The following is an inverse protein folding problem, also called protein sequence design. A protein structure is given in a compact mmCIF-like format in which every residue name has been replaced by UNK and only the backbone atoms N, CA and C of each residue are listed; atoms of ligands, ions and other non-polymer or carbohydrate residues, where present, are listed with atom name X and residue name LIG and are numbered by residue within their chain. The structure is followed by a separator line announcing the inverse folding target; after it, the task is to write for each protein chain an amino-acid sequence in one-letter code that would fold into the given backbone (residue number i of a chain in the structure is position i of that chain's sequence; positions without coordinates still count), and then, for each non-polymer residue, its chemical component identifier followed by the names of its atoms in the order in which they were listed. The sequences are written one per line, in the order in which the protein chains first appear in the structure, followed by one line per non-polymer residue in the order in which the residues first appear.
data_IF_558803698908
#
_entry.id   IF_558803698908
#
_cell.length_a   1.000
_cell.length_b   1.000
_cell.length_c   1.000
_cell.angle_alpha   90.00
_cell.angle_beta   90.00
_cell.angle_gamma   90.00
#
_symmetry.space_group_name_H-M   'P 1'
#
loop_
_entity.id
_entity.type
_entity.pdbx_description
1 polymer ?
#
# COMPACT_ATOMS: atom_id res chain seq x y z
N UNK A 1 42.96 14.23 8.34
CA UNK A 1 42.25 14.37 9.39
C UNK A 1 40.57 13.15 9.28
N UNK A 2 40.51 12.55 10.59
CA UNK A 2 38.83 11.63 9.83
C UNK A 2 38.16 13.19 9.70
N UNK A 3 37.42 12.60 8.93
CA UNK A 3 35.98 13.82 8.72
C UNK A 3 35.01 13.59 9.40
N UNK A 4 34.77 14.28 10.46
CA UNK A 4 33.60 14.46 11.80
C UNK A 4 32.49 14.62 10.74
N UNK A 5 31.53 12.92 11.05
CA UNK A 5 30.60 13.20 10.56
C UNK A 5 29.19 12.72 11.66
N UNK A 6 28.35 13.51 11.22
CA UNK A 6 26.90 13.51 12.27
C UNK A 6 25.63 12.29 11.57
N UNK A 7 25.40 11.60 12.14
CA UNK A 7 24.18 10.79 11.62
C UNK A 7 22.99 11.10 12.20
N UNK A 8 22.45 12.36 11.13
CA UNK A 8 20.89 12.99 11.42
C UNK A 8 19.74 12.18 11.55
N UNK A 9 19.78 10.85 10.44
CA UNK A 9 18.79 9.52 10.98
C UNK A 9 19.74 8.44 9.95
N UNK A 10 19.26 6.94 10.94
CA UNK A 10 18.98 6.10 10.79
C UNK A 10 17.99 5.54 9.69
N UNK A 11 17.91 4.92 8.87
CA UNK A 11 16.97 4.80 7.36
C UNK A 11 16.79 3.22 7.78
N UNK A 12 17.47 2.73 6.89
CA UNK A 12 17.97 1.17 7.35
C UNK A 12 19.30 0.49 7.19
N UNK A 13 19.35 -0.88 7.79
CA UNK A 13 20.53 -1.42 7.82
C UNK A 13 20.02 -2.50 7.68
N UNK A 14 21.00 -4.00 6.82
CA UNK A 14 21.39 -4.70 7.11
C UNK A 14 22.59 -5.67 7.38
N UNK A 15 22.71 -6.86 7.92
CA UNK A 15 24.01 -7.24 8.49
C UNK A 15 25.24 -7.45 6.98
N UNK A 16 26.17 -7.60 7.31
CA UNK A 16 27.10 -7.60 6.03
C UNK A 16 28.68 -8.61 6.78
N UNK A 17 28.56 -9.44 6.16
CA UNK A 17 30.50 -10.32 6.68
C UNK A 17 29.66 -11.12 7.72
N UNK A 18 31.25 -11.96 8.20
CA UNK A 18 30.58 -12.52 9.27
C UNK A 18 31.13 -12.35 10.62
N UNK A 19 30.38 -10.63 11.01
CA UNK A 19 30.61 -10.15 12.09
C UNK A 19 29.38 -9.25 12.72
N UNK A 20 29.91 -7.97 13.29
CA UNK A 20 29.46 -7.24 13.46
C UNK A 20 29.23 -6.12 12.63
N UNK A 21 29.00 -6.48 11.25
CA UNK A 21 29.57 -5.48 10.05
C UNK A 21 28.00 -5.05 9.25
N UNK A 22 27.52 -4.22 9.55
CA UNK A 22 26.38 -3.50 8.91
C UNK A 22 26.94 -2.65 7.67
N UNK A 23 25.54 -2.92 6.04
CA UNK A 23 25.77 -1.59 5.60
C UNK A 23 24.34 -0.72 6.18
N UNK A 24 24.78 0.31 6.01
CA UNK A 24 23.40 1.58 6.53
C UNK A 24 23.52 2.23 5.29
N UNK A 25 22.27 2.54 5.28
CA UNK A 25 21.45 3.96 4.94
C UNK A 25 20.95 5.14 5.84
N UNK A 26 21.89 5.97 5.57
CA UNK A 26 21.90 7.10 6.80
C UNK A 26 21.16 8.29 6.00
N UNK A 27 20.62 9.49 6.63
CA UNK A 27 21.30 10.92 6.52
C UNK A 27 22.10 11.09 7.82
N UNK A 28 23.21 11.82 6.40
CA UNK A 28 24.56 12.33 7.07
C UNK A 28 24.68 13.48 6.67
N UNK A 29 25.70 14.06 7.78
CA UNK A 29 26.60 15.45 7.53
C UNK A 29 27.91 15.40 7.78
N UNK A 30 28.92 15.27 6.10
CA UNK A 30 29.84 14.81 6.74
C UNK A 30 30.46 16.56 6.49
N UNK A 31 31.60 16.86 7.76
CA UNK A 31 31.83 17.89 7.92
C UNK A 31 30.60 19.29 8.27
N UNK A 32 30.61 20.28 7.80
CA UNK A 32 30.14 21.61 7.32
C UNK A 32 29.15 21.08 6.72
N UNK A 33 29.03 20.23 5.60
CA UNK A 33 28.31 19.96 4.62
C UNK A 33 26.45 19.61 4.85
N UNK A 34 25.50 20.24 4.27
CA UNK A 34 24.26 19.45 4.10
C UNK A 34 24.24 18.47 4.57
N UNK A 35 22.99 17.69 5.18
CA UNK A 35 23.11 16.39 5.37
C UNK A 35 22.49 15.90 3.92
N UNK A 36 23.06 14.49 3.54
CA UNK A 36 22.67 13.78 2.35
C UNK A 36 22.77 11.96 2.89
N UNK A 37 22.09 11.61 1.72
CA UNK A 37 21.90 10.38 2.01
C UNK A 37 23.11 9.47 1.31
N UNK A 38 23.86 8.42 2.51
CA UNK A 38 24.27 7.74 2.09
C UNK A 38 24.38 6.28 2.81
N UNK A 39 25.18 5.56 1.85
CA UNK A 39 24.63 3.98 1.79
C UNK A 39 25.91 3.38 1.88
N UNK A 40 26.35 3.18 2.63
CA UNK A 40 27.69 2.57 3.61
C UNK A 40 27.96 1.48 4.06
N UNK A 41 29.06 0.85 4.33
CA UNK A 41 29.64 -0.13 5.42
C UNK A 41 30.33 0.38 6.47
N UNK A 42 29.75 -0.36 7.60
CA UNK A 42 29.96 -0.17 9.24
C UNK A 42 30.46 -1.18 9.81
N UNK A 43 31.78 -1.00 10.42
CA UNK A 43 32.13 -1.66 11.38
C UNK A 43 32.67 -1.31 12.41
N UNK A 44 32.07 -2.00 13.65
CA UNK A 44 32.81 -1.17 15.06
C UNK A 44 32.33 0.15 15.28
N UNK A 45 31.15 0.57 14.51
CA UNK A 45 30.77 1.52 14.59
C UNK A 45 31.94 2.84 13.73
N UNK A 46 32.14 2.56 13.11
CA UNK A 46 32.87 3.43 12.43
C UNK A 46 32.77 3.29 10.78
N UNK A 47 32.20 4.90 10.00
CA UNK A 47 32.50 3.92 8.39
C UNK A 47 33.47 3.55 7.85
N UNK A 48 32.81 3.03 6.43
CA UNK A 48 34.09 2.39 5.44
C UNK A 48 33.59 2.64 4.08
N UNK A 49 34.04 1.95 3.03
CA UNK A 49 33.70 1.88 1.87
C UNK A 49 32.21 2.18 1.88
N UNK A 50 31.36 3.06 1.04
CA UNK A 50 30.19 3.56 0.77
C UNK A 50 29.94 4.86 -0.68
N UNK A 51 28.72 5.54 -0.70
CA UNK A 51 28.61 6.17 -1.45
C UNK A 51 27.51 7.14 -0.80
N UNK A 52 27.95 8.13 -1.09
CA UNK A 52 27.10 9.49 -0.86
C UNK A 52 25.98 9.72 -1.81
N UNK A 53 24.62 9.75 -1.93
CA UNK A 53 24.17 10.45 -3.01
C UNK A 53 23.21 12.02 -3.07
N UNK A 54 23.21 12.79 -4.13
CA UNK A 54 22.15 13.83 -4.37
C UNK A 54 21.25 13.56 -4.27
N UNK A 55 20.31 13.93 -3.50
CA UNK A 55 18.55 13.80 -4.06
C UNK A 55 18.20 13.39 -5.32
N UNK A 56 18.93 13.78 -6.25
CA UNK A 56 18.47 13.67 -7.57
C UNK A 56 19.03 12.16 -7.84
N UNK A 57 20.20 11.90 -7.76
CA UNK A 57 20.81 10.42 -8.03
C UNK A 57 19.94 9.53 -7.50
N UNK A 58 19.38 9.75 -5.82
CA UNK A 58 19.40 8.08 -5.10
C UNK A 58 17.61 8.33 -5.81
N UNK A 59 16.53 9.42 -6.33
CA UNK A 59 15.38 9.13 -6.82
C UNK A 59 15.96 8.59 -8.16
N UNK A 60 16.66 8.88 -8.66
CA UNK A 60 17.14 7.91 -10.26
C UNK A 60 17.21 6.72 -10.18
N UNK A 61 17.93 6.03 -9.38
CA UNK A 61 17.89 5.11 -8.47
C UNK A 61 17.03 4.64 -8.18
N UNK A 62 16.44 4.77 -7.34
CA UNK A 62 14.97 4.48 -7.11
C UNK A 62 13.86 4.45 -8.09
N UNK A 63 13.83 4.93 -8.98
CA UNK A 63 13.12 4.87 -10.39
C UNK A 63 13.65 3.97 -11.26
N UNK A 64 14.70 3.67 -11.11
CA UNK A 64 15.38 2.27 -12.02
C UNK A 64 15.28 1.13 -11.10
N UNK A 65 15.24 0.96 -9.72
CA UNK A 65 15.16 -0.59 -9.15
C UNK A 65 13.23 -0.70 -9.75
N UNK A 66 12.56 0.36 -9.18
CA UNK A 66 11.48 0.01 -9.31
C UNK A 66 10.99 -0.22 -10.84
N UNK A 67 11.45 -0.26 -11.98
CA UNK A 67 11.43 -0.82 -13.17
C UNK A 67 12.29 -2.40 -13.19
N UNK A 68 13.14 -2.39 -12.50
CA UNK A 68 13.87 -3.55 -12.84
C UNK A 68 13.48 -4.74 -11.67
N UNK A 69 12.50 -4.21 -10.48
CA UNK A 69 11.74 -5.22 -9.61
C UNK A 69 10.38 -5.59 -10.60
N UNK A 70 10.19 -4.91 -11.26
CA UNK A 70 8.78 -4.72 -12.18
C UNK A 70 9.02 -5.61 -13.44
N UNK A 71 10.07 -5.21 -13.74
CA UNK A 71 10.28 -6.67 -15.48
C UNK A 71 10.80 -7.93 -15.02
N UNK A 72 12.20 -7.94 -13.87
CA UNK A 72 12.16 -9.51 -13.24
C UNK A 72 11.23 -10.41 -12.99
N UNK A 73 10.05 -9.25 -12.28
CA UNK A 73 8.74 -10.06 -11.92
C UNK A 73 7.57 -10.49 -13.39
N UNK A 74 8.25 -10.34 -14.50
CA UNK A 74 7.58 -11.02 -15.76
C UNK A 74 7.85 -12.47 -15.87
N UNK A 75 8.35 -13.78 -15.38
CA UNK A 75 8.83 -14.52 -15.76
C UNK A 75 8.55 -15.55 -14.03
N UNK A 76 8.54 -14.94 -13.04
CA UNK A 76 8.23 -15.46 -12.11
C UNK A 76 6.33 -15.59 -11.51
N UNK A 77 5.58 -16.43 -12.58
CA UNK A 77 4.35 -16.71 -12.11
C UNK A 77 3.60 -17.38 -10.97
N UNK A 78 4.52 -17.67 -10.17
CA UNK A 78 4.78 -18.27 -9.09
C UNK A 78 4.23 -17.02 -7.73
N UNK A 79 3.16 -16.63 -7.88
CA UNK A 79 2.81 -16.30 -6.48
C UNK A 79 3.41 -15.77 -5.22
N UNK A 80 3.86 -14.35 -5.58
CA UNK A 80 4.64 -13.88 -4.42
C UNK A 80 3.96 -13.14 -3.56
N UNK A 81 3.48 -14.19 -2.40
CA UNK A 81 2.42 -14.45 -0.97
C UNK A 81 1.56 -13.85 -2.13
N UNK A 82 0.25 -14.84 -1.38
CA UNK A 82 -0.99 -14.77 -1.65
C UNK A 82 -1.55 -14.13 -0.85
N UNK A 83 -0.65 -11.95 -0.67
CA UNK A 83 -1.47 -11.34 -0.32
C UNK A 83 -2.50 -10.15 -0.97
N UNK A 84 -3.64 -10.27 -0.97
CA UNK A 84 -4.44 -8.92 -1.44
C UNK A 84 -3.81 -8.46 -1.23
N UNK A 85 -3.52 -7.59 -1.86
CA UNK A 85 -2.69 -5.70 -1.50
C UNK A 85 -4.24 -4.88 -2.45
N UNK A 86 -4.23 -3.90 -1.84
CA UNK A 86 -5.23 -2.82 -2.19
C UNK A 86 -5.56 -2.70 -4.22
N UNK A 87 -4.34 -3.19 -4.84
CA UNK A 87 -4.34 -2.93 -6.37
C UNK A 87 -5.20 -4.66 -7.03
N UNK A 88 -5.54 -5.14 -5.88
CA UNK A 88 -6.39 -6.15 -6.24
C UNK A 88 -7.40 -6.13 -5.60
N UNK A 89 -8.74 -6.83 -6.71
CA UNK A 89 -9.86 -6.53 -6.17
C UNK A 89 -11.02 -7.54 -5.33
N UNK A 90 -11.29 -7.36 -4.58
CA UNK A 90 -12.47 -8.75 -4.24
C UNK A 90 -13.98 -8.66 -4.92
N UNK A 91 -14.17 -9.25 -5.35
CA UNK A 91 -15.39 -9.93 -6.12
C UNK A 91 -16.12 -10.63 -5.22
N UNK A 92 -17.27 -9.93 -4.31
CA UNK A 92 -18.59 -10.80 -3.90
C UNK A 92 -19.44 -11.55 -4.51
N UNK A 93 -18.86 -12.47 -5.55
CA UNK A 93 -19.50 -13.28 -6.45
C UNK A 93 -19.05 -15.11 -6.34
N UNK A 94 -19.62 -15.87 -7.33
CA UNK A 94 -19.41 -16.71 -7.41
C UNK A 94 -18.80 -17.09 -8.64
N UNK A 95 -18.33 -18.27 -9.33
CA UNK A 95 -16.84 -18.33 -10.18
C UNK A 95 -18.04 -18.67 -11.81
N UNK A 96 -19.28 -18.35 -12.08
CA UNK A 96 -20.04 -19.22 -13.33
C UNK A 96 -19.87 -18.20 -14.01
N UNK A 97 -19.52 -16.52 -13.78
CA UNK A 97 -19.50 -15.75 -14.66
C UNK A 97 -18.02 -16.17 -15.76
N UNK A 98 -17.48 -16.14 -14.83
CA UNK A 98 -15.15 -16.44 -15.45
C UNK A 98 -15.73 -17.49 -16.32
N UNK A 99 -16.03 -18.63 -15.61
CA UNK A 99 -16.47 -20.22 -16.24
C UNK A 99 -17.05 -19.92 -17.68
N UNK A 100 -18.52 -19.39 -17.37
CA UNK A 100 -18.89 -18.95 -18.83
C UNK A 100 -18.36 -18.59 -19.68
N UNK A 101 -17.70 -17.53 -19.57
CA UNK A 101 -16.45 -16.84 -20.22
C UNK A 101 -15.29 -17.56 -20.63
N UNK A 102 -14.97 -18.51 -20.21
CA UNK A 102 -14.02 -19.41 -20.27
C UNK A 102 -12.80 -18.61 -20.00
N UNK A 103 -12.94 -17.84 -18.65
CA UNK A 103 -11.23 -17.40 -18.45
C UNK A 103 -10.18 -18.19 -17.54
N UNK A 104 -9.44 -18.05 -17.78
CA UNK A 104 -8.48 -18.59 -16.59
C UNK A 104 -8.33 -18.58 -15.27
N UNK A 105 -8.90 -19.31 -14.34
CA UNK A 105 -8.71 -19.14 -13.15
C UNK A 105 -8.33 -20.28 -12.29
N UNK A 106 -7.04 -19.76 -11.16
CA UNK A 106 -7.01 -21.29 -10.32
C UNK A 106 -7.73 -20.34 -8.65
N UNK A 107 -7.87 -21.68 -7.96
CA UNK A 107 -8.07 -22.13 -6.43
C UNK A 107 -7.03 -21.38 -5.73
N UNK A 108 -7.11 -20.48 -4.86
CA UNK A 108 -6.21 -20.07 -4.08
C UNK A 108 -6.26 -20.01 -2.62
N UNK A 109 -5.72 -20.21 -1.98
CA UNK A 109 -5.80 -19.31 0.06
C UNK A 109 -5.01 -17.73 0.07
N UNK A 110 -5.72 -17.39 0.25
CA UNK A 110 -5.34 -15.49 -0.30
C UNK A 110 -5.18 -15.34 1.33
N UNK A 111 -4.60 -13.97 1.83
CA UNK A 111 -4.71 -13.25 3.18
C UNK A 111 -5.32 -11.97 2.12
N UNK A 112 -6.75 -11.53 3.27
CA UNK A 112 -7.00 -10.44 3.08
C UNK A 112 -6.73 -9.14 4.50
N UNK A 113 -6.48 -8.17 4.57
CA UNK A 113 -6.45 -6.95 5.30
C UNK A 113 -7.04 -6.98 6.04
N UNK A 114 -7.51 -7.05 7.61
CA UNK A 114 -8.83 -6.35 8.15
C UNK A 114 -8.35 -5.80 9.15
N UNK A 115 -9.07 -4.37 9.37
CA UNK A 115 -8.80 -3.70 10.18
C UNK A 115 -9.96 -4.20 11.77
N UNK A 116 -9.55 -4.17 13.00
CA UNK A 116 -10.04 -4.49 13.87
C UNK A 116 -10.42 -2.85 14.45
N UNK A 117 -11.73 -2.94 14.83
CA UNK A 117 -12.64 -1.79 15.86
C UNK A 117 -11.96 -2.35 16.99
N UNK A 118 -11.81 -3.31 17.65
CA UNK A 118 -11.17 -3.73 18.97
C UNK A 118 -9.96 -3.15 19.52
N UNK A 119 -9.15 -3.83 18.78
CA UNK A 119 -7.75 -3.29 18.73
C UNK A 119 -6.75 -2.50 18.12
N UNK A 120 -7.35 -1.91 17.39
CA UNK A 120 -7.33 -0.36 16.30
C UNK A 120 -6.02 -1.37 15.27
N UNK A 121 -5.93 -2.56 15.11
CA UNK A 121 -4.70 -3.14 14.41
C UNK A 121 -5.16 -3.51 12.98
N UNK A 122 -4.34 -3.61 11.74
CA UNK A 122 -5.19 -4.10 10.58
C UNK A 122 -3.88 -5.95 10.65
N UNK A 123 -5.19 -6.94 10.78
CA UNK A 123 -4.34 -7.87 10.66
C UNK A 123 -4.66 -8.51 9.46
N UNK A 124 -3.93 -9.86 8.84
CA UNK A 124 -3.88 -10.33 7.32
C UNK A 124 -4.79 -11.75 7.72
N UNK A 125 -5.99 -11.92 7.30
CA UNK A 125 -7.01 -12.74 7.61
C UNK A 125 -6.76 -13.93 6.22
N UNK A 126 -6.78 -15.29 6.29
CA UNK A 126 -6.57 -16.09 5.60
C UNK A 126 -8.32 -16.05 4.79
N UNK A 127 -8.46 -16.39 3.42
CA UNK A 127 -9.47 -15.86 3.31
C UNK A 127 -9.59 -17.71 2.01
N UNK A 128 -9.87 -18.49 3.19
CA UNK A 128 -10.83 -19.67 2.38
C UNK A 128 -11.88 -19.89 1.16
N UNK A 129 -11.49 -20.66 -0.03
CA UNK A 129 -12.29 -21.16 -0.98
C UNK A 129 -12.24 -20.16 -1.92
N UNK A 130 -11.15 -19.08 -2.19
CA UNK A 130 -10.72 -18.14 -2.83
C UNK A 130 -10.24 -18.35 -4.19
N UNK A 131 -11.45 -17.16 -5.68
CA UNK A 131 -10.20 -18.01 -6.71
C UNK A 131 -10.15 -16.95 -7.37
N UNK A 132 -8.47 -16.90 -7.80
CA UNK A 132 -8.26 -15.69 -8.25
C UNK A 132 -8.18 -15.93 -10.15
N UNK A 133 -8.95 -15.29 -10.64
CA UNK A 133 -9.23 -14.89 -11.97
C UNK A 133 -7.73 -13.83 -12.84
N UNK A 134 -6.91 -15.08 -13.68
CA UNK A 134 -5.98 -14.05 -14.51
C UNK A 134 -6.34 -13.14 -15.45
N UNK A 135 -7.78 -13.38 -16.30
CA UNK A 135 -8.36 -12.43 -16.87
C UNK A 135 -9.11 -10.90 -16.61
N UNK A 136 -9.59 -11.44 -15.46
CA UNK A 136 -10.09 -10.40 -14.53
C UNK A 136 -9.39 -9.65 -13.65
N UNK A 137 -8.17 -9.77 -13.36
CA UNK A 137 -7.22 -9.67 -12.64
C UNK A 137 -8.09 -9.54 -11.15
N UNK A 138 -8.78 -10.48 -10.61
CA UNK A 138 -9.25 -10.25 -9.56
C UNK A 138 -9.38 -11.59 -8.48
N UNK A 139 -9.51 -11.62 -7.67
CA UNK A 139 -10.37 -12.30 -6.58
C UNK A 139 -11.52 -12.78 -6.21
N UNK A 140 -11.98 -14.04 -6.30
CA UNK A 140 -13.74 -14.19 -6.03
C UNK A 140 -13.40 -14.81 -5.36
N UNK A 141 -14.77 -13.95 -3.64
CA UNK A 141 -14.79 -14.67 -2.94
C UNK A 141 -16.73 -15.26 -2.71
N UNK A 142 -16.92 -16.20 -2.20
CA UNK A 142 -18.09 -16.39 -1.78
C UNK A 142 -18.80 -15.41 -0.84
N UNK A 143 -20.07 -15.46 -0.57
CA UNK A 143 -21.07 -14.81 0.48
C UNK A 143 -20.74 -15.22 1.51
N UNK A 144 -20.04 -16.05 1.84
CA UNK A 144 -20.18 -16.92 3.16
C UNK A 144 -19.04 -16.45 4.01
N UNK A 145 -17.88 -16.25 3.08
CA UNK A 145 -15.97 -16.00 3.34
C UNK A 145 -16.31 -14.19 3.44
N UNK A 146 -16.80 -13.68 2.28
CA UNK A 146 -17.37 -12.48 2.46
C UNK A 146 -17.78 -12.03 3.68
N UNK A 147 -18.91 -12.86 4.37
CA UNK A 147 -19.56 -12.66 5.66
C UNK A 147 -18.87 -12.69 6.79
N UNK A 148 -17.85 -13.68 6.96
CA UNK A 148 -16.68 -13.70 7.96
C UNK A 148 -16.02 -12.60 8.13
N UNK A 149 -15.47 -12.50 6.73
CA UNK A 149 -14.45 -11.07 7.29
C UNK A 149 -14.96 -9.55 7.58
N UNK A 150 -16.43 -9.51 6.98
CA UNK A 150 -17.29 -8.49 7.35
C UNK A 150 -17.24 -8.59 8.69
N UNK A 151 -17.29 -9.68 9.44
CA UNK A 151 -17.70 -10.10 10.95
C UNK A 151 -16.25 -10.00 12.04
N UNK A 152 -14.95 -10.11 11.09
CA UNK A 152 -14.01 -10.29 11.79
C UNK A 152 -13.30 -8.45 12.06
N UNK A 153 -13.69 -7.64 11.27
CA UNK A 153 -13.88 -5.99 11.22
C UNK A 153 -13.68 -5.78 9.58
N UNK A 154 -12.71 -4.61 9.58
CA UNK A 154 -13.01 -3.93 8.43
C UNK A 154 -12.39 -3.82 7.25
N UNK A 155 -12.90 -4.63 5.88
CA UNK A 155 -12.04 -5.14 4.60
C UNK A 155 -11.34 -3.90 4.16
N UNK A 156 -10.00 -4.04 4.42
CA UNK A 156 -8.67 -2.63 3.65
C UNK A 156 -8.77 -2.70 2.52
N UNK A 157 -9.25 -3.42 1.82
CA UNK A 157 -9.32 -3.54 0.14
C UNK A 157 -10.79 -3.47 -0.45
N UNK A 158 -10.24 -2.90 -1.86
CA UNK A 158 -11.70 -2.67 -2.51
C UNK A 158 -12.65 -3.72 -2.74
N UNK A 159 -14.06 -3.51 -2.29
CA UNK A 159 -14.94 -5.19 -2.62
C UNK A 159 -15.66 -4.38 -3.10
N UNK A 160 -16.00 -5.01 -4.66
CA UNK A 160 -16.92 -4.67 -5.56
C UNK A 160 -18.14 -6.04 -5.35
N UNK A 161 -19.47 -5.94 -5.63
CA UNK A 161 -20.34 -6.65 -6.21
C UNK A 161 -19.91 -7.42 -7.86
N UNK A 162 -20.47 -8.37 -8.36
CA UNK A 162 -20.37 -8.69 -9.47
C UNK A 162 -20.73 -7.98 -10.23
N UNK A 163 -22.14 -7.45 -10.30
CA UNK A 163 -22.47 -6.15 -11.29
C UNK A 163 -21.59 -4.73 -11.22
N UNK A 164 -21.21 -4.51 -10.03
CA UNK A 164 -20.58 -3.20 -10.11
C UNK A 164 -18.85 -3.74 -10.77
N UNK A 165 -18.42 -4.48 -10.89
CA UNK A 165 -17.26 -4.55 -11.12
C UNK A 165 -17.17 -5.24 -12.99
N UNK A 166 -18.42 -5.38 -13.46
CA UNK A 166 -18.57 -5.92 -14.60
C UNK A 166 -18.72 -4.05 -15.12
N UNK A 167 -19.52 -3.50 -14.32
CA UNK A 167 -19.45 -1.73 -14.83
C UNK A 167 -18.31 -1.10 -14.92
N UNK A 168 -17.49 -1.26 -13.62
CA UNK A 168 -16.15 -1.03 -13.74
C UNK A 168 -15.22 -1.50 -14.53
N UNK A 169 -15.26 -2.78 -15.45
CA UNK A 169 -14.47 -3.35 -16.13
C UNK A 169 -15.03 -2.99 -17.66
N UNK A 170 -16.09 -2.49 -17.78
CA UNK A 170 -16.74 -2.03 -19.27
C UNK A 170 -16.14 -0.30 -19.64
N UNK A 171 -16.00 0.51 -18.46
CA UNK A 171 -15.78 1.60 -18.49
C UNK A 171 -14.50 2.05 -18.78
N UNK A 172 -13.64 0.66 -18.89
CA UNK A 172 -12.41 0.60 -19.70
C UNK A 172 -10.77 1.05 -19.10
N UNK A 173 -11.21 0.73 -17.58
CA UNK A 173 -9.83 0.66 -16.79
C UNK A 173 -8.89 -0.36 -17.30
N UNK A 174 -7.89 -0.28 -16.97
CA UNK A 174 -5.88 -0.81 -17.80
C UNK A 174 -5.53 -0.46 -16.48
N UNK A 175 -4.97 -1.24 -16.30
CA UNK A 175 -4.00 -1.24 -15.15
C UNK A 175 -2.76 -0.18 -14.96
N UNK A 176 -2.76 -0.54 -16.18
CA UNK A 176 -1.15 -0.42 -16.89
C UNK A 176 -1.19 0.97 -18.01
N UNK A 177 -1.15 1.50 -18.42
CA UNK A 177 -0.49 2.39 -19.68
C UNK A 177 -1.13 3.59 -19.54
N UNK A 178 -0.17 4.80 -19.46
CA UNK A 178 -0.42 6.12 -19.64
C UNK A 178 -0.15 7.02 -18.30
N UNK A 179 0.25 7.94 -17.51
CA UNK A 179 0.48 9.00 -17.47
C UNK A 179 -1.05 9.61 -16.74
N UNK A 180 -1.73 8.72 -15.94
CA UNK A 180 -2.81 9.31 -14.87
C UNK A 180 -3.77 10.40 -15.49
N UNK A 181 -5.04 9.77 -16.23
CA UNK A 181 -5.85 10.67 -15.73
C UNK A 181 -7.41 9.58 -15.43
N UNK A 182 -7.18 9.23 -13.91
CA UNK A 182 -8.37 8.91 -13.72
C UNK A 182 -9.00 10.07 -13.40
N UNK A 183 -10.32 10.21 -13.55
CA UNK A 183 -11.38 10.46 -13.17
C UNK A 183 -11.13 10.95 -11.59
N UNK A 184 -10.75 11.83 -10.92
CA UNK A 184 -10.39 12.31 -10.01
C UNK A 184 -11.24 11.75 -8.60
N UNK A 185 -12.81 11.44 -8.99
CA UNK A 185 -13.81 11.22 -7.71
C UNK A 185 -13.51 9.42 -7.42
N UNK A 186 -12.55 8.53 -8.59
CA UNK A 186 -12.42 7.27 -8.59
C UNK A 186 -11.57 6.29 -7.49
N UNK A 187 -10.34 7.21 -7.29
CA UNK A 187 -9.09 6.68 -6.92
C UNK A 187 -8.98 6.20 -5.50
N UNK A 188 -9.48 7.11 -4.21
CA UNK A 188 -10.08 6.73 -2.95
C UNK A 188 -10.89 5.62 -2.79
N UNK A 189 -12.18 5.79 -3.83
CA UNK A 189 -13.38 5.01 -3.51
C UNK A 189 -12.36 3.77 -4.06
N UNK A 190 -11.83 3.15 -5.18
CA UNK A 190 -10.82 2.34 -5.34
C UNK A 190 -9.62 1.65 -4.22
N UNK A 191 -9.34 2.33 -3.24
CA UNK A 191 -8.61 1.54 -2.25
C UNK A 191 -9.42 1.23 -0.87
N UNK A 192 -11.17 1.12 -1.31
CA UNK A 192 -12.21 1.05 0.25
C UNK A 192 -12.28 2.57 0.91
N UNK A 193 -12.21 3.64 0.36
CA UNK A 193 -11.86 4.83 1.34
C UNK A 193 -13.49 5.08 0.62
N UNK A 194 -14.38 5.54 1.68
CA UNK A 194 -15.41 6.75 1.21
C UNK A 194 -15.57 7.35 2.76
N UNK A 195 -16.51 8.64 2.11
CA UNK A 195 -17.14 9.73 3.09
C UNK A 195 -18.09 9.52 3.74
N UNK A 196 -19.14 8.59 2.75
CA UNK A 196 -21.00 8.25 3.35
C UNK A 196 -20.92 8.24 4.77
N UNK A 197 -22.00 8.80 5.35
CA UNK A 197 -22.29 8.40 6.40
C UNK A 197 -22.89 6.88 7.19
N UNK A 198 -21.87 6.44 8.26
CA UNK A 198 -21.95 5.59 8.77
C UNK A 198 -21.47 3.88 8.05
N UNK A 199 -21.04 4.72 7.00
CA UNK A 199 -19.85 3.48 6.08
C UNK A 199 -18.77 2.94 6.59
N UNK A 200 -17.75 4.37 7.13
CA UNK A 200 -16.32 4.19 7.67
C UNK A 200 -15.99 5.44 9.05
N UNK A 201 -15.37 5.13 10.19
CA UNK A 201 -15.16 5.72 10.94
C UNK A 201 -13.60 7.00 11.00
N UNK A 202 -13.88 7.70 11.85
CA UNK A 202 -12.41 8.73 11.47
C UNK A 202 -11.30 7.53 11.45
N UNK A 203 -11.06 6.78 12.48
CA UNK A 203 -9.66 6.23 12.29
C UNK A 203 -9.37 5.17 11.15
N UNK A 204 -10.73 4.78 10.92
CA UNK A 204 -10.30 3.40 9.37
C UNK A 204 -10.57 4.54 8.31
N UNK A 205 -11.01 5.53 8.37
CA UNK A 205 -10.87 6.50 7.17
C UNK A 205 -9.20 6.55 6.59
N UNK A 206 -8.28 7.39 7.99
CA UNK A 206 -7.42 7.37 7.70
C UNK A 206 -6.14 6.47 8.13
N UNK A 207 -6.33 4.94 8.38
CA UNK A 207 -5.72 3.84 8.22
C UNK A 207 -5.86 3.20 6.54
N UNK A 208 -6.77 3.73 5.90
CA UNK A 208 -7.18 3.40 4.44
C UNK A 208 -5.98 4.05 3.68
N UNK A 209 -6.19 5.43 4.04
CA UNK A 209 -5.09 6.57 3.74
C UNK A 209 -3.59 6.32 3.54
N UNK A 210 -3.51 6.12 4.84
CA UNK A 210 -2.09 5.40 5.02
C UNK A 210 -1.51 4.52 4.66
N UNK A 211 -2.44 3.68 4.52
CA UNK A 211 -1.99 2.09 4.04
C UNK A 211 -1.29 2.41 2.21
N UNK A 212 -2.40 3.32 1.87
CA UNK A 212 -2.10 3.47 0.69
C UNK A 212 -0.65 4.56 0.00
N UNK A 213 -0.49 5.54 1.25
CA UNK A 213 0.69 6.11 1.12
C UNK A 213 1.82 5.28 1.54
N UNK A 214 2.14 4.50 2.63
CA UNK A 214 2.82 3.87 2.94
C UNK A 214 3.22 2.34 2.14
N UNK A 215 2.53 2.25 1.30
CA UNK A 215 3.13 1.08 0.16
C UNK A 215 3.12 1.92 -0.58
N UNK A 216 3.27 2.65 -1.51
CA UNK A 216 3.39 3.95 -2.59
C UNK A 216 2.78 3.42 -3.30
N UNK A 217 1.38 3.88 -3.65
CA UNK A 217 0.26 3.29 -4.20
C UNK A 217 -0.14 4.95 -4.68
N UNK A 218 -0.53 5.60 -4.06
CA UNK A 218 -0.60 7.13 -3.84
C UNK A 218 0.55 7.99 -3.00
N UNK A 219 1.02 8.97 -3.25
CA UNK A 219 1.67 9.54 -2.94
C UNK A 219 0.77 10.23 -1.74
N UNK A 220 1.41 11.29 -0.75
CA UNK A 220 1.25 12.31 0.11
C UNK A 220 0.25 13.22 -0.18
N UNK A 221 0.58 13.88 -1.43
CA UNK A 221 0.25 14.61 -2.70
C UNK A 221 -0.83 14.63 -3.31
N UNK A 222 -1.17 13.06 -3.87
CA UNK A 222 -2.16 12.78 -4.52
C UNK A 222 -3.39 12.97 -3.98
N UNK A 223 -3.16 12.29 -2.51
CA UNK A 223 -4.28 11.86 -1.83
C UNK A 223 -4.98 13.01 -1.45
N UNK A 224 -3.58 13.56 -1.11
CA UNK A 224 -4.58 16.05 -0.44
C UNK A 224 -5.14 16.49 -1.43
N UNK A 225 -4.36 16.16 -2.68
CA UNK A 225 -5.27 16.98 -3.62
C UNK A 225 -6.45 16.17 -4.11
N UNK A 226 -6.53 14.83 -4.34
CA UNK A 226 -8.23 14.52 -4.43
C UNK A 226 -9.31 14.52 -3.12
N UNK A 227 -8.45 14.69 -2.53
CA UNK A 227 -9.70 15.07 -1.31
C UNK A 227 -9.56 16.73 -1.09
N UNK A 228 -9.19 17.22 -1.30
CA UNK A 228 -9.20 18.79 -1.89
C UNK A 228 -10.38 19.13 -2.90
N UNK A 229 -9.92 18.38 -4.13
CA UNK A 229 -10.52 18.39 -5.27
C UNK A 229 -12.54 17.96 -4.78
N UNK A 230 -12.24 16.61 -3.82
CA UNK A 230 -13.79 16.24 -3.53
C UNK A 230 -14.17 17.54 -2.69
N UNK A 231 -13.51 18.19 -1.88
CA UNK A 231 -14.01 19.43 -0.77
C UNK A 231 -14.91 20.08 -2.02
N UNK A 232 -13.80 21.00 -2.94
CA UNK A 232 -13.89 21.90 -3.97
C UNK A 232 -15.35 21.82 -4.54
N UNK A 233 -15.06 19.93 -5.36
CA UNK A 233 -16.71 19.72 -6.34
C UNK A 233 -17.83 19.78 -5.27
N UNK A 234 -17.88 19.78 -4.24
CA UNK A 234 -19.50 19.71 -3.33
C UNK A 234 -19.55 20.88 -2.31
N UNK A 235 -18.38 21.89 -2.35
CA UNK A 235 -18.55 22.83 -1.59
C UNK A 235 -20.00 23.58 -1.33
N UNK A 236 -20.69 23.79 -2.15
CA UNK A 236 -22.21 24.23 -2.42
C UNK A 236 -23.17 23.24 -2.01
N UNK A 237 -23.05 22.19 -1.73
CA UNK A 237 -24.05 20.79 -1.85
C UNK A 237 -24.20 20.54 -0.48
N UNK A 238 -25.61 21.68 -0.24
CA UNK A 238 -26.30 21.39 1.72
C UNK A 238 -26.15 19.28 2.02
N UNK A 239 -26.63 18.87 0.90
CA UNK A 239 -27.18 17.57 1.13
C UNK A 239 -25.71 16.77 1.25
N UNK A 240 -23.87 17.33 1.27
CA UNK A 240 -22.88 16.30 1.59
C UNK A 240 -21.80 17.49 2.39
N UNK A 241 -22.53 18.10 3.32
CA UNK A 241 -21.89 18.81 4.55
C UNK A 241 -21.42 17.95 5.42
N UNK A 242 -22.34 16.48 5.96
CA UNK A 242 -20.84 15.97 6.91
C UNK A 242 -19.87 15.22 6.00
N UNK A 243 -20.23 15.04 4.66
CA UNK A 243 -18.71 14.06 3.76
C UNK A 243 -17.69 15.36 3.69
N UNK A 244 -18.36 16.75 3.41
CA UNK A 244 -17.19 17.86 3.30
C UNK A 244 -15.99 17.63 4.36
N UNK A 245 -16.95 17.68 5.48
CA UNK A 245 -16.03 17.84 7.16
C UNK A 245 -15.39 16.20 7.04
N UNK A 246 -16.14 15.28 6.95
CA UNK A 246 -15.14 14.06 7.02
C UNK A 246 -13.85 14.17 6.00
N UNK A 247 -13.71 15.01 4.77
CA UNK A 247 -12.67 15.41 3.52
C UNK A 247 -12.06 16.21 4.01
N UNK A 248 -12.10 17.16 5.18
CA UNK A 248 -11.57 18.26 5.67
C UNK A 248 -10.46 17.47 6.32
N UNK A 249 -11.06 16.86 7.74
CA UNK A 249 -10.78 16.45 8.30
C UNK A 249 -9.88 15.09 8.13
N UNK A 250 -9.67 14.14 7.23
CA UNK A 250 -9.12 13.30 6.39
C UNK A 250 -7.72 14.18 5.78
N UNK A 251 -8.26 14.82 4.88
CA UNK A 251 -7.15 16.17 4.60
C UNK A 251 -5.76 16.93 5.40
N UNK A 252 -6.47 17.16 6.56
CA UNK A 252 -5.75 17.89 7.59
C UNK A 252 -4.47 16.53 8.20
N UNK A 253 -5.21 15.74 8.17
CA UNK A 253 -4.52 14.51 9.00
C UNK A 253 -3.51 14.63 8.10
N UNK A 254 -3.92 13.67 6.51
CA UNK A 254 -2.84 13.67 5.45
C UNK A 254 -1.62 14.08 5.86
N UNK A 255 -1.66 15.93 5.29
CA UNK A 255 -1.18 16.74 5.39
C UNK A 255 -0.19 16.72 6.75
N UNK A 256 -0.76 16.76 7.82
CA UNK A 256 0.11 16.42 9.21
C UNK A 256 0.80 15.28 9.74
N UNK A 257 0.72 13.92 8.92
CA UNK A 257 1.68 12.46 8.93
C UNK A 257 2.86 13.12 8.75
N UNK A 258 3.68 12.47 9.68
CA UNK A 258 5.21 12.69 9.55
C UNK A 258 5.90 11.34 8.62
N UNK A 259 7.08 11.94 8.11
CA UNK A 259 7.56 11.53 6.96
C UNK A 259 7.98 9.82 7.97
N UNK A 260 8.85 9.92 8.75
CA UNK A 260 8.82 8.36 9.54
C UNK A 260 7.39 7.46 9.75
N UNK A 261 7.77 6.41 8.55
CA UNK A 261 6.89 5.48 8.04
C UNK A 261 7.31 4.09 8.57
N UNK A 262 7.40 3.58 10.08
CA UNK A 262 7.14 1.95 10.12
C UNK A 262 5.99 1.68 9.83
N UNK A 263 6.19 1.27 8.70
CA UNK A 263 5.44 -0.37 8.46
C UNK A 263 4.56 -0.84 9.26
N UNK A 264 3.80 -1.45 9.43
CA UNK A 264 3.21 -2.66 9.79
C UNK A 264 3.35 -3.81 8.96
N UNK A 265 4.80 -4.23 9.36
CA UNK A 265 5.10 -5.53 8.26
C UNK A 265 4.41 -6.62 9.17
N UNK A 266 3.43 -7.09 8.41
CA UNK A 266 2.60 -8.39 8.71
C UNK A 266 3.97 -9.51 8.93
N UNK A 267 3.70 -10.15 9.93
CA UNK A 267 4.79 -11.23 10.36
C UNK A 267 3.99 -12.75 9.68
N UNK A 268 4.72 -12.94 8.28
CA UNK A 268 4.23 -14.11 7.79
C UNK A 268 4.67 -15.39 8.64
N UNK A 269 5.08 -15.63 9.34
CA UNK A 269 5.65 -16.70 10.19
C UNK A 269 6.09 -16.74 11.34
N UNK A 270 5.97 -17.04 12.63
CA UNK A 270 6.01 -17.36 14.01
C UNK A 270 6.90 -18.98 13.88
N UNK A 271 8.49 -19.04 14.03
CA UNK A 271 8.82 -20.61 14.34
C UNK A 271 9.43 -20.71 15.49
N UNK A 272 8.85 -21.38 16.57
CA UNK A 272 9.12 -21.96 17.58
C UNK A 272 9.97 -22.98 17.66
N UNK A 273 11.01 -22.94 18.12
CA UNK A 273 12.54 -24.06 18.29
C UNK A 273 11.45 -24.44 19.50
N UNK A 274 11.55 -25.71 19.58
CA UNK A 274 11.45 -26.71 20.89
C UNK A 274 12.75 -26.87 20.58
N UNK A 275 13.48 -27.23 22.49
CA UNK A 275 14.58 -27.52 22.88
C UNK A 275 14.79 -29.15 22.67
#
# INVERSE_FOLDING_TARGET
MPVNYEIVKKIFSFPYGKGNGEIQLNLIKWGDNPAKLDLRKWSNGKAQKGITFEEEELRALYDELKKYYVEENKDDDEVSDNLIDFRQFIVQSDMKKCENKGHQYKKVITKAPIYSDITGKVTMQEVYETYYCKDCKAYYIGKYGYDILKKMGHIMCPVFKAEEFDKFVKDGYQFINNGGKLNKESELYHIGYNAKADELSETQRHMILKYAYLSGYMSKGEIVGHLSFLIWLNENSANKEAAIEKWKNDRLWMMGLPIDTTIPIGISKIIIKED
#
